data_IF_690529214108
#
_entry.id   IF_690529214108
#
_cell.length_a   1.000
_cell.length_b   1.000
_cell.length_c   1.000
_cell.angle_alpha   90.00
_cell.angle_beta   90.00
_cell.angle_gamma   90.00
#
_symmetry.space_group_name_H-M   'P 1'
#
loop_
_entity.id
_entity.type
_entity.pdbx_description
1 polymer ?
#
# COMPACT_ATOMS: atom_id res chain seq x y z
N UNK A 1 36.39 -10.16 -3.68
CA UNK A 1 35.50 -10.80 -3.51
C UNK A 1 34.39 -10.54 -3.27
N UNK A 2 33.03 -10.13 -4.01
CA UNK A 2 31.41 -9.53 -3.28
C UNK A 2 31.07 -10.52 -2.39
N UNK A 3 30.34 -10.41 -1.60
CA UNK A 3 30.36 -11.74 -0.32
C UNK A 3 28.53 -11.58 -0.67
N UNK A 4 27.93 -12.74 -1.05
CA UNK A 4 26.47 -13.28 -1.49
C UNK A 4 25.76 -12.25 -0.39
N UNK A 5 26.07 -12.14 1.00
CA UNK A 5 24.85 -10.73 1.49
C UNK A 5 24.94 -9.59 0.75
N UNK A 6 25.88 -9.41 0.45
CA UNK A 6 25.92 -7.98 -0.23
C UNK A 6 25.52 -7.84 -1.25
N UNK A 7 25.42 -8.71 -2.33
CA UNK A 7 24.60 -9.40 -3.48
C UNK A 7 23.10 -9.29 -3.35
N UNK A 8 22.89 -9.73 -2.21
CA UNK A 8 21.20 -9.87 -1.69
C UNK A 8 20.79 -8.36 -1.60
N UNK A 9 21.39 -7.65 -0.84
CA UNK A 9 21.27 -6.54 -0.22
C UNK A 9 21.04 -5.33 -1.20
N UNK A 10 21.93 -5.42 -2.31
CA UNK A 10 22.28 -5.13 -3.16
C UNK A 10 20.58 -5.11 -4.43
N UNK A 11 20.05 -6.46 -4.52
CA UNK A 11 19.16 -6.76 -5.29
C UNK A 11 17.80 -6.71 -4.54
N UNK A 12 17.91 -6.35 -2.85
CA UNK A 12 16.73 -6.03 -1.86
C UNK A 12 17.08 -4.53 -2.76
N UNK A 13 17.84 -3.60 -2.61
CA UNK A 13 17.79 -2.37 -2.36
C UNK A 13 17.37 -1.85 -4.31
N UNK A 14 17.50 -2.48 -4.89
CA UNK A 14 17.58 -2.35 -6.34
C UNK A 14 15.50 -2.40 -6.41
N UNK A 15 15.54 -3.57 -6.05
CA UNK A 15 13.94 -3.59 -6.43
C UNK A 15 13.13 -3.03 -5.62
N UNK A 16 13.72 -2.36 -4.15
CA UNK A 16 12.79 -1.32 -3.62
C UNK A 16 12.63 0.03 -4.55
N UNK A 17 13.84 0.55 -4.96
CA UNK A 17 13.92 1.79 -5.63
C UNK A 17 13.69 1.31 -7.00
N UNK A 18 13.57 0.56 -7.64
CA UNK A 18 13.55 0.85 -9.68
C UNK A 18 12.44 -0.27 -10.06
N UNK A 19 11.81 -1.36 -9.29
CA UNK A 19 10.52 -1.83 -9.66
C UNK A 19 11.14 -2.68 -10.48
N UNK A 20 12.13 -3.15 -11.58
CA UNK A 20 12.33 -3.91 -12.71
C UNK A 20 13.97 -4.50 -12.31
N UNK A 21 13.66 -6.12 -11.61
CA UNK A 21 14.62 -7.17 -11.34
C UNK A 21 14.01 -8.46 -12.27
N UNK A 22 14.28 -9.44 -12.50
CA UNK A 22 14.37 -10.65 -12.46
C UNK A 22 13.97 -11.62 -12.24
N UNK A 23 12.63 -11.84 -12.09
CA UNK A 23 11.75 -12.34 -10.85
C UNK A 23 12.23 -13.28 -10.33
N UNK A 24 12.72 -14.34 -11.39
CA UNK A 24 13.65 -15.58 -10.71
C UNK A 24 14.76 -15.75 -9.93
N UNK A 25 15.41 -14.73 -10.20
CA UNK A 25 16.96 -14.46 -9.21
C UNK A 25 16.78 -13.79 -8.13
N UNK A 26 15.54 -12.99 -8.05
CA UNK A 26 14.94 -12.34 -6.47
C UNK A 26 14.19 -13.76 -5.51
N UNK A 27 13.49 -14.25 -6.12
CA UNK A 27 12.92 -15.08 -5.03
C UNK A 27 13.50 -15.99 -4.66
N UNK A 28 14.73 -16.20 -4.99
CA UNK A 28 16.18 -17.30 -4.34
C UNK A 28 16.61 -16.59 -3.41
N UNK A 29 17.19 -15.49 -3.55
CA UNK A 29 17.70 -14.20 -2.54
C UNK A 29 17.42 -13.65 -1.41
N UNK A 30 15.99 -13.39 -1.45
CA UNK A 30 15.53 -12.62 -0.38
C UNK A 30 15.40 -13.07 0.72
N UNK A 31 14.80 -12.40 1.99
CA UNK A 31 14.88 -13.21 3.23
C UNK A 31 13.21 -12.51 3.52
N UNK A 32 12.40 -13.92 4.33
CA UNK A 32 10.52 -13.32 4.26
C UNK A 32 10.22 -11.74 4.57
N UNK A 33 11.44 -11.83 5.56
CA UNK A 33 11.01 -9.88 6.42
C UNK A 33 11.20 -8.80 5.11
N UNK A 34 11.95 -8.98 4.11
CA UNK A 34 12.40 -8.02 2.92
C UNK A 34 11.26 -8.40 2.09
N UNK A 35 10.77 -9.60 1.93
CA UNK A 35 9.93 -9.69 0.94
C UNK A 35 8.24 -9.00 1.61
N UNK A 36 7.97 -9.47 3.23
CA UNK A 36 6.85 -8.08 3.39
C UNK A 36 7.40 -6.35 3.63
N UNK A 37 8.82 -6.13 3.76
CA UNK A 37 8.93 -5.07 3.43
C UNK A 37 8.57 -4.43 2.50
N UNK A 38 8.38 -5.34 1.26
CA UNK A 38 8.55 -4.64 -0.37
C UNK A 38 6.67 -4.95 -0.16
N UNK A 39 6.07 -6.15 0.16
CA UNK A 39 4.31 -6.07 0.24
C UNK A 39 3.86 -4.80 1.17
N UNK A 40 4.56 -3.94 2.31
CA UNK A 40 3.59 -3.05 2.66
C UNK A 40 3.99 -1.64 2.18
N UNK A 41 4.73 -1.80 1.10
CA UNK A 41 5.17 -0.56 0.49
C UNK A 41 5.63 0.72 1.40
N UNK A 42 7.01 0.97 1.90
CA UNK A 42 7.08 1.95 2.61
C UNK A 42 6.96 2.83 2.44
N UNK A 43 7.67 3.34 1.00
CA UNK A 43 7.17 4.72 0.34
C UNK A 43 5.84 5.41 0.40
N UNK A 44 5.16 5.00 0.50
CA UNK A 44 3.64 5.06 1.03
C UNK A 44 3.66 5.46 1.91
N UNK A 45 4.21 5.17 3.22
CA UNK A 45 3.59 5.44 4.91
C UNK A 45 4.05 6.76 4.76
N UNK A 46 4.91 7.37 4.38
CA UNK A 46 4.59 9.28 4.94
C UNK A 46 3.64 10.33 4.31
N UNK A 47 2.70 9.69 3.78
CA UNK A 47 1.57 9.74 3.05
C UNK A 47 0.58 9.93 3.97
N UNK A 48 0.27 8.76 4.81
CA UNK A 48 -0.34 8.27 6.05
C UNK A 48 0.28 9.09 7.18
N UNK A 49 1.41 9.34 7.51
CA UNK A 49 1.93 9.88 8.68
C UNK A 49 1.55 11.34 8.67
N UNK A 50 1.80 11.97 7.28
CA UNK A 50 1.06 12.95 7.17
C UNK A 50 -0.31 13.30 7.50
N UNK A 51 -0.96 12.54 6.85
CA UNK A 51 -2.61 13.31 7.17
C UNK A 51 -2.97 12.75 8.97
N UNK A 52 -2.17 12.26 9.07
CA UNK A 52 -2.25 11.94 11.07
C UNK A 52 -1.91 12.59 11.81
N UNK A 53 -0.83 13.25 10.86
CA UNK A 53 -0.33 14.61 11.89
C UNK A 53 -1.17 16.08 11.55
N UNK A 54 -1.53 16.05 10.68
CA UNK A 54 -2.37 17.38 10.49
C UNK A 54 -3.97 16.89 10.94
N UNK A 55 -4.35 15.56 11.94
CA UNK A 55 -5.18 15.46 13.07
C UNK A 55 -4.69 16.15 14.43
N UNK A 56 -3.60 15.76 14.63
CA UNK A 56 -2.97 15.96 15.74
C UNK A 56 -2.51 17.18 16.00
N UNK A 57 -1.96 17.60 15.03
CA UNK A 57 -2.19 19.49 14.58
C UNK A 57 -2.98 20.23 15.08
N UNK A 58 -4.38 20.06 14.20
CA UNK A 58 -5.68 20.11 14.83
C UNK A 58 -5.90 19.73 16.30
N UNK A 59 -5.99 18.94 17.07
CA UNK A 59 -6.12 18.34 17.84
C UNK A 59 -5.15 19.49 19.13
N UNK A 60 -4.40 19.16 18.86
CA UNK A 60 -3.17 20.46 19.52
C UNK A 60 -3.76 21.80 19.84
N UNK A 61 -4.30 22.66 18.38
CA UNK A 61 -4.56 24.24 18.04
C UNK A 61 -6.31 24.07 18.94
N UNK A 62 -6.60 22.89 19.19
CA UNK A 62 -7.90 23.23 20.40
C UNK A 62 -7.57 22.63 21.99
N UNK A 63 -6.37 22.71 22.13
CA UNK A 63 -6.42 22.55 23.56
C UNK A 63 -6.81 21.06 23.80
N UNK A 64 -6.75 20.04 23.09
CA UNK A 64 -7.58 18.71 23.27
C UNK A 64 -6.63 17.53 23.10
N UNK A 65 -5.07 17.93 22.74
CA UNK A 65 -3.69 17.50 22.48
C UNK A 65 -3.89 16.34 23.57
N UNK A 66 -4.04 14.28 23.42
CA UNK A 66 -3.41 13.61 24.45
C UNK A 66 -2.68 12.73 23.58
N UNK A 67 -1.55 12.46 24.28
CA UNK A 67 -0.58 11.46 23.77
C UNK A 67 -1.37 10.53 23.35
N UNK A 68 -1.44 9.66 24.07
CA UNK A 68 -2.36 8.13 23.50
C UNK A 68 -3.26 8.30 22.46
N UNK A 69 -4.48 8.80 22.20
CA UNK A 69 -4.96 9.34 21.32
C UNK A 69 -4.11 9.63 19.89
N UNK A 70 -3.10 10.54 20.10
CA UNK A 70 -2.22 10.89 18.91
C UNK A 70 -1.53 9.80 18.67
N UNK A 71 -0.71 8.96 19.45
CA UNK A 71 0.29 7.45 18.90
C UNK A 71 -1.00 6.52 18.03
N UNK A 72 -1.76 5.90 18.83
CA UNK A 72 -2.65 5.49 17.97
C UNK A 72 -3.67 5.62 16.84
N UNK A 73 -3.76 7.25 16.73
CA UNK A 73 -4.17 7.88 15.21
C UNK A 73 -2.69 7.44 14.38
N UNK A 74 -1.93 8.01 14.58
CA UNK A 74 -0.83 7.39 13.77
C UNK A 74 -0.37 6.21 13.04
N UNK A 75 -0.79 5.45 14.04
CA UNK A 75 -0.70 3.61 14.03
C UNK A 75 -1.53 3.20 13.03
N UNK A 76 -2.78 3.78 13.90
CA UNK A 76 -4.23 3.00 12.96
C UNK A 76 -3.62 4.07 11.49
N UNK A 77 -3.69 4.90 10.84
CA UNK A 77 -3.26 5.47 9.73
C UNK A 77 -2.58 4.43 9.30
N UNK A 78 -1.06 4.48 9.57
CA UNK A 78 0.12 3.47 9.07
C UNK A 78 -0.47 1.79 8.47
N UNK A 79 -0.92 1.61 9.54
CA UNK A 79 -1.69 0.04 9.18
C UNK A 79 -2.98 -0.09 8.66
N UNK A 80 -3.88 1.39 7.96
CA UNK A 80 -4.39 0.99 7.48
C UNK A 80 -4.18 1.04 5.86
N UNK A 81 -2.61 2.04 5.63
CA UNK A 81 -2.41 2.29 4.26
C UNK A 81 -1.70 0.78 3.72
N UNK A 82 -1.17 0.46 4.92
CA UNK A 82 -0.50 -1.42 4.67
C UNK A 82 -1.43 -2.15 4.35
N UNK A 83 -2.26 -2.30 4.83
CA UNK A 83 -3.46 -3.05 4.77
C UNK A 83 -4.23 -2.80 3.16
N UNK A 84 -3.92 -1.34 2.57
CA UNK A 84 -4.50 -1.15 1.70
C UNK A 84 -3.57 -1.33 0.20
N UNK A 85 -2.69 -1.76 0.65
CA UNK A 85 -1.31 -2.01 0.20
C UNK A 85 -1.38 -3.29 -0.66
N UNK A 86 -1.75 -4.14 0.70
CA UNK A 86 -2.17 -5.78 0.48
C UNK A 86 -3.00 -5.60 0.17
N UNK A 87 -4.37 -5.37 -0.01
CA UNK A 87 -5.37 -5.18 -0.32
C UNK A 87 -5.07 -5.12 -2.19
N UNK A 88 -4.61 -4.26 -2.58
CA UNK A 88 -3.88 -3.43 -3.72
C UNK A 88 -3.21 -4.92 -4.54
N UNK A 89 -2.13 -5.69 -3.70
CA UNK A 89 -1.65 -7.05 -4.28
C UNK A 89 -2.42 -7.79 -4.79
N UNK A 90 -3.18 -8.33 -3.68
CA UNK A 90 -3.81 -9.49 -3.73
C UNK A 90 -5.05 -9.83 -5.11
N UNK A 91 -5.64 -8.33 -4.76
CA UNK A 91 -7.06 -8.55 -5.46
C UNK A 91 -6.41 -8.10 -6.92
N UNK A 92 -5.26 -7.47 -7.07
CA UNK A 92 -4.83 -7.17 -8.41
C UNK A 92 -4.35 -8.66 -9.23
N UNK A 93 -3.55 -9.67 -8.24
CA UNK A 93 -3.31 -10.82 -8.75
C UNK A 93 -5.17 -11.79 -9.11
N UNK A 94 -5.78 -11.33 -8.53
CA UNK A 94 -7.09 -12.55 -8.80
C UNK A 94 -7.43 -11.29 -9.45
N UNK A 95 -7.47 -10.90 -10.32
CA UNK A 95 -7.91 -9.71 -11.33
C UNK A 95 -7.28 -10.26 -13.05
N UNK A 96 -5.88 -10.61 -12.78
CA UNK A 96 -5.21 -10.74 -13.72
C UNK A 96 -4.80 -9.29 -14.74
N UNK A 97 -4.75 -8.34 -13.79
CA UNK A 97 -5.20 -6.85 -14.24
C UNK A 97 -3.59 -6.41 -14.83
N UNK A 98 -2.77 -7.14 -14.64
CA UNK A 98 -0.90 -6.94 -14.65
C UNK A 98 -0.74 -7.38 -15.98
N UNK A 99 0.02 -6.66 -17.29
CA UNK A 99 0.93 -6.72 -18.36
C UNK A 99 2.31 -7.12 -17.78
N UNK A 100 2.86 -7.34 -18.32
CA UNK A 100 4.72 -7.29 -17.90
C UNK A 100 5.10 -5.82 -18.08
N UNK A 101 4.23 -5.02 -19.04
CA UNK A 101 4.49 -3.53 -18.86
C UNK A 101 4.27 -2.78 -17.90
N UNK A 102 3.62 -3.32 -16.73
CA UNK A 102 3.31 -2.23 -15.84
C UNK A 102 4.85 -1.06 -15.21
N UNK A 103 4.89 -0.82 -15.27
CA UNK A 103 5.30 0.50 -14.85
C UNK A 103 5.15 0.86 -13.28
N UNK A 104 5.46 0.21 -11.89
CA UNK A 104 5.51 0.47 -11.19
C UNK A 104 6.27 -0.38 -9.79
N UNK A 105 6.09 -0.30 -8.78
CA UNK A 105 6.58 -0.97 -7.56
C UNK A 105 6.75 -2.47 -7.80
N UNK A 106 7.51 -3.00 -7.30
CA UNK A 106 7.21 -4.72 -7.25
C UNK A 106 5.86 -5.68 -6.49
N UNK A 107 5.55 -6.12 -7.27
CA UNK A 107 4.26 -7.05 -6.93
C UNK A 107 4.67 -7.81 -6.00
N UNK A 108 3.96 -8.74 -5.06
CA UNK A 108 5.31 -9.45 -4.46
C UNK A 108 4.02 -10.93 -4.58
N UNK A 109 3.05 -10.93 -5.15
CA UNK A 109 2.33 -11.60 -5.47
C UNK A 109 2.19 -12.24 -6.71
N UNK A 110 2.87 -11.30 -7.56
CA UNK A 110 2.03 -11.71 -9.23
C UNK A 110 4.06 -11.86 -9.27
N UNK A 111 4.87 -11.30 -8.90
CA UNK A 111 6.44 -11.99 -8.61
C UNK A 111 6.37 -13.21 -8.29
N UNK A 112 5.53 -14.34 -7.72
CA UNK A 112 5.58 -15.29 -7.11
C UNK A 112 6.39 -15.13 -5.69
N UNK A 113 6.43 -13.93 -5.00
CA UNK A 113 7.50 -14.25 -3.67
C UNK A 113 6.87 -14.82 -2.60
N UNK A 114 5.39 -14.09 -2.64
CA UNK A 114 4.51 -14.78 -1.81
C UNK A 114 3.08 -15.31 -2.21
N UNK A 115 2.56 -16.68 -1.77
CA UNK A 115 1.24 -17.01 -2.27
C UNK A 115 0.05 -15.56 -1.93
N UNK A 116 -0.95 -16.02 -2.55
CA UNK A 116 -2.14 -15.10 -2.64
C UNK A 116 -2.61 -14.89 -1.45
N UNK A 117 -2.83 -16.44 -0.60
CA UNK A 117 -3.38 -16.46 0.31
C UNK A 117 -3.00 -15.89 1.79
N UNK A 118 -1.29 -15.84 1.58
CA UNK A 118 -0.36 -15.66 2.42
C UNK A 118 -0.53 -14.00 2.44
N UNK A 119 -0.88 -13.47 1.81
CA UNK A 119 -1.04 -11.50 1.26
C UNK A 119 -2.40 -11.33 1.77
N UNK A 120 -3.50 -12.24 1.49
CA UNK A 120 -4.65 -11.95 2.03
C UNK A 120 -4.66 -12.10 3.72
N UNK A 121 -4.23 -13.01 4.12
CA UNK A 121 -4.23 -13.09 5.75
C UNK A 121 -3.74 -12.15 6.43
N UNK A 122 -2.53 -11.66 5.50
CA UNK A 122 -1.87 -10.35 6.43
C UNK A 122 -2.46 -9.36 5.98
N UNK A 123 -2.85 -9.13 5.29
CA UNK A 123 -4.06 -7.73 5.08
C UNK A 123 -5.39 -8.23 5.77
N UNK A 124 -6.26 -8.90 6.61
CA UNK A 124 -7.22 -9.09 7.03
C UNK A 124 -6.39 -9.18 8.80
N UNK A 125 -5.37 -9.49 9.09
CA UNK A 125 -4.30 -9.20 10.32
C UNK A 125 -4.22 -8.16 10.62
N UNK A 126 -3.89 -6.97 9.26
CA UNK A 126 -2.77 -5.33 10.06
C UNK A 126 -4.82 -4.80 9.66
N UNK A 127 -5.59 -5.17 9.06
CA UNK A 127 -6.52 -4.60 9.22
C UNK A 127 -7.12 -4.79 10.68
N UNK A 128 -7.44 -6.19 11.29
CA UNK A 128 -7.36 -6.17 12.52
C UNK A 128 -7.18 -5.27 13.71
N UNK A 129 -6.01 -5.29 13.31
CA UNK A 129 -5.26 -4.62 14.05
C UNK A 129 -4.99 -2.48 14.16
N UNK A 130 -5.51 -1.99 13.07
CA UNK A 130 -6.36 -1.51 12.51
C UNK A 130 -7.51 -0.71 13.40
N UNK A 131 -8.96 -2.34 13.48
CA UNK A 131 -9.69 -2.08 13.52
C UNK A 131 -9.64 -1.83 15.80
N UNK A 132 -8.66 -2.90 16.18
CA UNK A 132 -8.44 -2.57 17.22
C UNK A 132 -7.82 -1.35 17.93
N UNK A 133 -6.92 -0.63 17.07
CA UNK A 133 -6.86 0.86 17.13
C UNK A 133 -7.98 1.69 17.03
N UNK A 134 -9.10 1.39 16.37
CA UNK A 134 -10.04 2.49 16.20
C UNK A 134 -11.30 1.80 17.59
N UNK A 135 -11.05 1.17 18.17
CA UNK A 135 -12.14 0.51 19.23
C UNK A 135 -11.25 1.72 20.36
N UNK A 136 -9.95 1.76 20.64
CA UNK A 136 -9.51 2.32 21.33
C UNK A 136 -9.70 4.05 21.27
N UNK A 137 -9.70 4.10 20.15
CA UNK A 137 -9.89 5.72 19.85
C UNK A 137 -11.43 6.19 20.08
N UNK A 138 -12.24 4.88 19.78
CA UNK A 138 -13.84 5.35 19.79
C UNK A 138 -14.09 5.59 21.40
N UNK A 139 -13.32 5.03 22.48
CA UNK A 139 -13.52 4.70 23.58
C UNK A 139 -13.30 6.66 24.45
N UNK A 140 -11.91 7.26 23.04
CA UNK A 140 -11.40 8.43 23.62
C UNK A 140 -12.68 9.71 22.25
N UNK A 141 -13.28 9.55 21.79
CA UNK A 141 -13.14 10.87 20.61
C UNK A 141 -14.54 9.93 20.29
N UNK A 142 -15.62 9.12 20.38
CA UNK A 142 -16.88 8.63 20.60
C UNK A 142 -17.05 8.24 19.12
N UNK A 143 -18.36 7.75 18.63
CA UNK A 143 -18.51 7.04 17.69
C UNK A 143 -18.67 7.85 16.10
N UNK A 144 -17.52 9.02 15.86
CA UNK A 144 -17.46 9.35 14.52
C UNK A 144 -16.16 8.49 14.02
N UNK A 145 -15.35 8.37 15.19
CA UNK A 145 -14.19 7.38 14.32
C UNK A 145 -14.36 5.87 14.22
N UNK A 146 -15.41 5.16 14.65
CA UNK A 146 -15.50 4.07 14.19
C UNK A 146 -16.46 4.35 12.73
N UNK A 147 -17.03 5.12 12.54
CA UNK A 147 -17.79 5.65 11.11
C UNK A 147 -16.31 5.53 9.71
N UNK A 148 -15.47 6.94 10.29
CA UNK A 148 -14.75 6.59 9.35
C UNK A 148 -13.63 5.53 9.59
N UNK A 149 -13.49 4.73 10.78
CA UNK A 149 -12.73 3.73 10.13
C UNK A 149 -12.62 2.39 9.71
N UNK A 150 -14.42 2.13 9.53
CA UNK A 150 -15.23 1.52 8.20
C UNK A 150 -14.87 1.71 7.54
N UNK A 151 -15.06 3.33 7.14
CA UNK A 151 -15.09 3.42 5.72
C UNK A 151 -13.75 3.46 5.38
N UNK A 152 -12.68 4.02 5.83
CA UNK A 152 -11.86 3.34 5.20
C UNK A 152 -11.18 2.25 4.54
N UNK A 153 -11.49 1.12 5.83
CA UNK A 153 -11.45 -0.38 5.35
C UNK A 153 -12.28 -0.62 4.13
N UNK A 154 -13.55 0.02 3.84
CA UNK A 154 -14.49 -0.32 2.86
C UNK A 154 -14.24 0.07 1.99
N UNK A 155 -13.56 1.37 1.47
CA UNK A 155 -12.82 1.88 0.45
C UNK A 155 -11.34 1.55 0.46
N UNK A 156 -10.97 0.86 1.11
CA UNK A 156 -9.72 0.31 0.61
C UNK A 156 -9.56 -1.38 0.02
N UNK A 157 -10.81 -2.12 0.01
CA UNK A 157 -11.31 -2.97 -0.27
C UNK A 157 -12.13 -2.68 -1.27
N UNK A 158 -13.09 -1.54 -1.47
CA UNK A 158 -14.18 -1.28 -2.99
C UNK A 158 -13.19 -0.88 -3.69
N UNK A 159 -12.36 -0.05 -3.18
CA UNK A 159 -11.06 0.38 -4.61
C UNK A 159 -10.32 -0.11 -5.18
N UNK A 160 -10.07 -1.43 -4.29
CA UNK A 160 -9.04 -2.66 -4.68
C UNK A 160 -9.73 -3.15 -5.72
N UNK A 161 -11.60 -4.16 -5.21
CA UNK A 161 -12.13 -5.50 -5.68
C UNK A 161 -12.89 -5.19 -5.96
N UNK A 162 -13.39 -3.90 -6.58
CA UNK A 162 -14.94 -3.62 -6.86
C UNK A 162 -14.82 -2.97 -8.05
N UNK A 163 -15.85 -2.96 -9.35
CA UNK A 163 -16.09 -2.93 -10.50
C UNK A 163 -15.21 -1.72 -10.82
N UNK A 164 -14.85 -0.57 -10.26
CA UNK A 164 -14.24 0.20 -11.35
C UNK A 164 -12.78 0.68 -11.04
N UNK A 165 -12.40 0.69 -12.11
CA UNK A 165 -10.47 0.87 -12.34
C UNK A 165 -11.06 2.13 -12.83
N UNK A 166 -11.19 3.43 -12.39
CA UNK A 166 -10.43 4.45 -12.38
C UNK A 166 -9.36 4.66 -13.06
N UNK A 167 -9.02 4.01 -13.22
CA UNK A 167 -7.37 3.87 -14.29
C UNK A 167 -7.22 4.09 -15.41
N UNK A 168 -8.23 3.87 -16.09
CA UNK A 168 -8.94 3.38 -17.60
C UNK A 168 -8.63 4.44 -18.52
N UNK A 169 -9.04 5.67 -17.72
CA UNK A 169 -9.69 6.92 -18.17
C UNK A 169 -8.39 8.11 -18.04
N UNK A 170 -7.40 7.91 -17.76
CA UNK A 170 -6.04 8.43 -17.77
C UNK A 170 -4.82 8.16 -18.82
N UNK A 171 -5.41 6.85 -19.61
CA UNK A 171 -4.67 6.06 -20.97
C UNK A 171 -5.58 6.49 -22.28
N UNK A 172 -6.64 6.81 -22.68
CA UNK A 172 -7.27 7.72 -23.62
C UNK A 172 -6.97 8.65 -24.02
N UNK A 173 -6.78 9.61 -22.71
CA UNK A 173 -6.01 10.69 -23.39
C UNK A 173 -5.09 11.29 -23.82
N UNK A 174 -3.92 10.26 -23.19
CA UNK A 174 -2.40 10.60 -24.17
C UNK A 174 -2.18 9.35 -25.51
N UNK A 175 -3.15 8.59 -25.92
CA UNK A 175 -3.45 7.86 -26.85
C UNK A 175 -4.08 9.03 -28.43
N UNK A 176 -5.06 9.82 -27.86
CA UNK A 176 -5.58 10.46 -28.92
C UNK A 176 -4.47 11.29 -29.14
N UNK A 177 -4.06 12.70 -28.00
CA UNK A 177 -3.10 12.97 -28.17
C UNK A 177 -2.18 13.14 -29.18
N UNK A 178 -1.72 12.06 -28.56
CA UNK A 178 -0.11 11.86 -29.81
C UNK A 178 -1.11 11.39 -31.44
N UNK A 179 -1.90 10.70 -31.57
CA UNK A 179 -2.50 10.25 -33.17
C UNK A 179 -2.67 11.51 -33.64
N UNK A 180 -3.15 12.72 -32.60
CA UNK A 180 -3.83 14.02 -33.49
C UNK A 180 -2.84 14.50 -34.16
N UNK A 181 -1.20 14.50 -33.36
CA UNK A 181 -0.13 15.13 -33.84
C UNK A 181 0.15 14.29 -35.16
N UNK A 182 -0.10 12.92 -35.72
CA UNK A 182 0.87 12.29 -36.17
C UNK A 182 -0.28 12.28 -37.82
N UNK A 183 -1.07 13.21 -37.56
CA UNK A 183 -2.37 13.36 -38.89
C UNK A 183 -2.36 14.93 -39.64
N UNK A 184 -1.54 15.42 -38.89
CA UNK A 184 -1.40 16.78 -39.55
C UNK A 184 0.02 17.29 -39.65
N UNK A 185 0.86 16.09 -40.51
CA UNK A 185 2.46 16.34 -41.22
C UNK A 185 2.13 15.46 -42.86
#
# INVERSE_FOLDING_TARGET
MVSLESLKQQAFWIAFTKGHYNTADMATNLSTIQVWLLAIRPKTLPAAAASATVGVAAAYHEDLFRLGPALACLLAALLLQIGANLANDVFNYYRGADTQARLGPLRVTQAGLLKPGQVLLGMWVVFGLAALLGVYLFTQAGWPVLVIGVACIVAAIAYTGGPFPFGYYGNQFKEHSVLDHLRIS
#
